data_IF_841254478129
#
_entry.id   IF_841254478129
#
_cell.length_a   1.000
_cell.length_b   1.000
_cell.length_c   1.000
_cell.angle_alpha   90.00
_cell.angle_beta   90.00
_cell.angle_gamma   90.00
#
_symmetry.space_group_name_H-M   'P 1'
#
loop_
_entity.id
_entity.type
_entity.pdbx_description
1 polymer ?
#
# COMPACT_ATOMS: atom_id res chain seq x y z
N UNK A 1 12.96 -36.73 34.59
CA UNK A 1 11.48 -36.72 34.38
C UNK A 1 11.33 -35.00 34.19
N UNK A 2 10.63 -34.36 32.62
CA UNK A 2 10.27 -33.42 32.33
C UNK A 2 9.28 -33.60 30.95
N UNK A 3 8.42 -33.77 31.35
CA UNK A 3 7.35 -34.01 30.46
C UNK A 3 6.51 -32.98 30.30
N UNK A 4 6.70 -31.86 29.08
CA UNK A 4 5.93 -30.99 28.69
C UNK A 4 5.27 -30.78 27.18
N UNK A 5 4.00 -32.09 27.19
CA UNK A 5 3.30 -32.10 25.83
C UNK A 5 2.01 -30.74 25.96
N UNK A 6 3.05 -29.47 25.38
CA UNK A 6 1.92 -28.67 24.95
C UNK A 6 0.94 -29.37 23.58
N UNK A 7 0.01 -29.60 23.95
CA UNK A 7 -0.84 -29.61 23.09
C UNK A 7 -2.29 -28.54 23.21
N UNK A 8 -1.80 -27.27 22.36
CA UNK A 8 -3.30 -26.14 22.37
C UNK A 8 -4.13 -27.21 21.17
N UNK A 9 -5.28 -26.61 21.12
CA UNK A 9 -6.74 -27.37 20.93
C UNK A 9 -6.51 -26.68 19.15
N UNK A 10 -6.19 -27.34 18.42
CA UNK A 10 -6.40 -27.44 17.07
C UNK A 10 -8.00 -27.69 16.61
N UNK A 11 -8.83 -26.80 16.74
CA UNK A 11 -9.81 -26.03 16.11
C UNK A 11 -10.45 -26.85 14.76
N UNK A 12 -10.71 -27.72 14.52
CA UNK A 12 -11.74 -28.41 13.72
C UNK A 12 -12.11 -27.04 12.31
N UNK A 13 -11.23 -27.47 10.90
CA UNK A 13 -11.90 -26.78 9.62
C UNK A 13 -12.13 -28.18 9.28
N UNK A 14 -13.13 -28.25 8.91
CA UNK A 14 -13.59 -29.48 7.94
C UNK A 14 -14.46 -28.32 6.67
N UNK A 15 -13.93 -28.64 5.71
CA UNK A 15 -14.37 -27.90 4.84
C UNK A 15 -15.37 -29.23 3.39
N UNK A 16 -16.47 -28.84 3.14
CA UNK A 16 -17.62 -29.85 2.11
C UNK A 16 -19.05 -29.20 2.01
N UNK A 17 -19.75 -28.94 1.12
CA UNK A 17 -19.35 -29.21 -0.26
C UNK A 17 -20.93 -28.30 -0.53
N UNK A 18 -20.88 -27.77 -1.26
CA UNK A 18 -22.02 -27.02 -2.46
C UNK A 18 -23.10 -26.41 -2.20
N UNK A 19 -22.88 -25.06 -2.88
CA UNK A 19 -24.58 -25.29 -3.53
C UNK A 19 -24.43 -24.06 -4.74
N UNK A 20 -24.46 -24.03 -5.77
CA UNK A 20 -24.25 -23.21 -6.90
C UNK A 20 -25.60 -23.05 -7.26
N UNK A 21 -26.00 -21.55 -7.26
CA UNK A 21 -26.62 -20.32 -7.84
C UNK A 21 -26.45 -19.08 -8.77
N UNK A 22 -27.06 -19.35 -10.43
CA UNK A 22 -26.86 -18.38 -11.18
C UNK A 22 -26.57 -16.96 -10.84
N UNK A 23 -26.09 -16.42 -11.84
CA UNK A 23 -26.22 -14.41 -11.36
C UNK A 23 -27.54 -14.10 -11.92
N UNK A 24 -28.05 -13.25 -11.34
CA UNK A 24 -29.02 -12.15 -12.30
C UNK A 24 -28.39 -10.82 -12.12
N UNK A 25 -28.92 -10.13 -13.28
CA UNK A 25 -28.14 -8.46 -13.51
C UNK A 25 -28.65 -7.42 -13.66
N UNK A 26 -28.50 -6.49 -14.05
CA UNK A 26 -28.21 -4.81 -13.76
C UNK A 26 -29.49 -4.20 -12.77
N UNK A 27 -27.90 -3.24 -12.16
CA UNK A 27 -28.43 -1.37 -12.48
C UNK A 27 -27.10 -1.19 -12.52
N UNK A 28 -26.68 -0.76 -13.73
CA UNK A 28 -25.72 0.24 -14.29
C UNK A 28 -26.39 1.48 -13.95
N UNK A 29 -25.81 2.38 -13.03
CA UNK A 29 -26.02 3.75 -12.99
C UNK A 29 -25.70 4.53 -13.68
N UNK A 30 -26.32 4.76 -15.10
CA UNK A 30 -25.86 5.15 -16.52
C UNK A 30 -25.23 6.77 -16.24
N UNK A 31 -23.99 7.20 -16.79
CA UNK A 31 -23.23 8.65 -16.57
C UNK A 31 -24.19 9.81 -16.59
N UNK A 32 -24.29 10.93 -16.21
CA UNK A 32 -25.12 12.02 -16.18
C UNK A 32 -24.71 12.73 -17.36
N UNK A 33 -25.54 12.53 -18.64
CA UNK A 33 -25.98 13.46 -19.93
C UNK A 33 -25.12 14.91 -19.56
N UNK A 34 -24.67 15.52 -19.71
CA UNK A 34 -24.27 16.52 -20.02
C UNK A 34 -25.40 17.37 -20.99
N UNK A 35 -25.84 18.45 -20.79
CA UNK A 35 -26.72 19.49 -21.86
C UNK A 35 -25.93 20.38 -22.12
N UNK A 36 -26.08 20.32 -23.25
CA UNK A 36 -25.07 21.88 -23.94
C UNK A 36 -26.43 22.31 -24.93
N UNK A 37 -26.18 23.61 -25.51
CA UNK A 37 -26.91 24.38 -26.35
C UNK A 37 -28.44 24.33 -26.26
N UNK A 38 -28.53 25.56 -25.92
CA UNK A 38 -29.82 26.95 -26.39
C UNK A 38 -29.61 28.18 -25.32
N UNK A 39 -29.32 29.17 -26.14
CA UNK A 39 -28.99 30.35 -26.52
C UNK A 39 -30.00 31.10 -27.44
N UNK A 40 -30.77 32.20 -27.70
CA UNK A 40 -30.93 33.19 -26.72
C UNK A 40 -32.04 34.32 -26.37
N UNK A 41 -32.27 34.74 -25.34
CA UNK A 41 -33.43 35.68 -25.05
C UNK A 41 -33.14 36.53 -24.55
N UNK A 42 -32.38 37.75 -24.85
CA UNK A 42 -31.93 39.01 -24.15
C UNK A 42 -33.12 39.51 -23.03
N UNK A 43 -32.78 40.10 -21.72
CA UNK A 43 -33.21 40.52 -20.91
C UNK A 43 -32.68 41.43 -19.66
N UNK A 44 -32.33 42.77 -20.18
CA UNK A 44 -31.82 43.47 -19.60
C UNK A 44 -31.73 43.61 -18.14
N UNK A 45 -31.70 43.72 -16.99
CA UNK A 45 -31.75 45.07 -15.99
C UNK A 45 -30.53 44.46 -14.71
N UNK A 46 -29.43 45.02 -14.91
CA UNK A 46 -28.89 46.25 -13.34
C UNK A 46 -28.69 45.53 -12.21
N UNK A 47 -27.37 45.00 -11.83
CA UNK A 47 -26.74 45.22 -10.49
C UNK A 47 -27.27 45.01 -9.32
N UNK A 48 -26.39 43.80 -8.74
CA UNK A 48 -26.12 43.57 -7.31
C UNK A 48 -24.43 42.80 -7.49
N UNK A 49 -24.16 42.49 -6.25
CA UNK A 49 -23.50 41.56 -6.15
C UNK A 49 -23.46 40.70 -5.68
N UNK A 50 -22.34 39.39 -6.35
CA UNK A 50 -21.50 38.62 -5.55
C UNK A 50 -20.75 37.45 -5.88
N UNK A 51 -19.75 37.82 -5.75
CA UNK A 51 -18.24 37.38 -6.41
C UNK A 51 -18.59 35.90 -5.42
N UNK A 52 -19.12 34.46 -6.64
CA UNK A 52 -18.67 33.25 -5.94
C UNK A 52 -17.37 32.76 -6.57
N UNK A 53 -16.54 32.18 -5.36
CA UNK A 53 -15.12 31.73 -5.62
C UNK A 53 -14.78 30.81 -7.05
N UNK A 54 -14.04 31.26 -7.58
CA UNK A 54 -13.47 30.14 -8.81
C UNK A 54 -13.20 28.87 -7.99
N UNK A 55 -14.01 28.12 -8.51
CA UNK A 55 -13.38 26.41 -8.19
C UNK A 55 -11.43 26.55 -8.45
N UNK A 56 -11.05 26.53 -7.17
CA UNK A 56 -9.51 26.64 -7.68
C UNK A 56 -9.15 25.30 -7.15
N UNK A 57 -9.17 24.41 -8.61
CA UNK A 57 -8.70 22.95 -9.20
C UNK A 57 -7.34 22.51 -9.20
N UNK A 58 -6.78 22.57 -7.88
CA UNK A 58 -5.39 21.94 -8.04
C UNK A 58 -4.38 22.20 -8.88
N UNK A 59 -3.78 23.25 -8.97
CA UNK A 59 -2.39 23.48 -9.69
C UNK A 59 -1.92 24.01 -8.53
N UNK A 60 -1.67 24.24 -7.39
CA UNK A 60 -0.09 24.77 -6.48
C UNK A 60 0.70 24.51 -7.21
N UNK A 61 1.59 25.66 -7.38
CA UNK A 61 2.90 24.97 -8.40
C UNK A 61 3.73 24.58 -7.61
N UNK A 62 4.71 23.51 -7.93
CA UNK A 62 5.93 22.77 -7.70
C UNK A 62 6.40 23.61 -6.78
N UNK A 63 6.82 24.90 -6.63
CA UNK A 63 7.37 26.17 -6.39
C UNK A 63 6.87 26.46 -4.37
N UNK A 64 5.66 27.19 -4.99
CA UNK A 64 4.72 26.65 -3.85
C UNK A 64 4.79 25.76 -2.81
N UNK A 65 4.59 24.43 -3.09
CA UNK A 65 4.70 23.44 -2.42
C UNK A 65 5.84 23.67 -1.83
N UNK A 66 6.97 23.63 -2.27
CA UNK A 66 8.39 24.07 -1.64
C UNK A 66 8.82 25.07 -1.04
N UNK A 67 8.04 25.70 -1.05
CA UNK A 67 7.79 26.70 -0.19
C UNK A 67 7.07 27.03 1.31
N UNK A 68 6.41 26.43 1.02
CA UNK A 68 5.45 26.05 2.05
C UNK A 68 6.16 24.76 3.04
N UNK A 69 6.95 24.02 2.17
CA UNK A 69 8.02 22.62 3.04
C UNK A 69 8.51 23.57 4.12
N UNK A 70 9.54 24.35 3.14
CA UNK A 70 10.67 25.26 3.89
C UNK A 70 9.90 25.92 5.26
N UNK A 71 8.94 26.98 4.75
CA UNK A 71 8.46 27.25 6.21
C UNK A 71 7.37 26.59 7.59
N UNK A 72 7.30 25.58 7.14
CA UNK A 72 7.18 24.27 7.70
C UNK A 72 8.60 23.78 8.67
N UNK A 73 9.93 23.79 7.98
CA UNK A 73 10.88 23.43 8.44
C UNK A 73 11.46 24.38 9.26
N UNK A 74 11.23 25.78 8.82
CA UNK A 74 11.68 26.48 9.29
C UNK A 74 11.41 27.00 10.92
N UNK A 75 10.10 26.60 10.77
CA UNK A 75 9.26 26.95 12.01
C UNK A 75 9.58 25.84 13.31
N UNK A 76 9.45 24.60 12.60
CA UNK A 76 10.09 23.74 13.26
C UNK A 76 11.57 23.54 13.74
N UNK A 77 12.43 24.34 12.64
CA UNK A 77 14.15 24.19 13.42
C UNK A 77 14.02 25.51 14.22
N UNK A 78 13.45 26.35 14.23
CA UNK A 78 12.94 27.92 15.04
C UNK A 78 12.59 27.19 16.50
N UNK A 79 12.09 26.38 16.70
CA UNK A 79 11.49 25.74 17.80
C UNK A 79 10.21 26.66 17.87
N UNK A 80 9.50 27.86 16.54
CA UNK A 80 8.63 28.23 17.15
C UNK A 80 7.04 27.70 17.81
N UNK A 81 7.19 26.48 16.55
CA UNK A 81 5.62 25.71 16.73
C UNK A 81 6.22 23.91 16.61
N UNK A 82 5.07 23.40 17.50
CA UNK A 82 5.34 21.74 16.93
C UNK A 82 5.23 21.67 15.24
N UNK A 83 5.51 20.04 15.14
CA UNK A 83 5.63 19.95 13.32
C UNK A 83 3.84 19.83 12.97
N UNK A 84 2.96 19.63 13.91
CA UNK A 84 1.46 19.42 13.24
C UNK A 84 1.31 20.89 13.39
N UNK A 85 1.28 21.91 14.34
CA UNK A 85 0.83 23.37 14.38
C UNK A 85 1.32 23.70 13.44
N UNK A 86 2.82 24.22 12.73
CA UNK A 86 3.24 24.36 11.86
C UNK A 86 2.64 23.92 10.45
N UNK A 87 2.11 22.56 10.31
CA UNK A 87 1.45 22.23 8.98
C UNK A 87 0.20 22.70 9.33
N UNK A 88 -0.70 22.78 10.22
CA UNK A 88 -2.12 23.66 10.79
C UNK A 88 -1.85 25.00 10.08
N UNK A 89 -1.11 25.76 10.45
CA UNK A 89 -0.73 27.09 10.80
C UNK A 89 -0.40 27.20 8.97
N UNK A 90 0.16 26.31 8.34
CA UNK A 90 0.62 26.57 6.62
C UNK A 90 -0.91 26.49 5.80
N UNK A 91 -2.00 25.81 6.58
CA UNK A 91 -3.24 25.47 5.75
C UNK A 91 -3.21 24.11 5.20
N UNK A 92 -1.68 23.15 5.63
CA UNK A 92 -2.14 21.84 5.43
C UNK A 92 -2.47 21.03 6.18
N UNK A 93 -2.86 19.70 5.27
CA UNK A 93 -2.78 18.10 6.13
C UNK A 93 -1.63 17.30 6.21
N UNK A 94 -1.64 17.00 7.90
CA UNK A 94 -0.67 16.12 8.33
C UNK A 94 0.04 15.04 6.87
N UNK A 95 -0.99 14.34 5.87
CA UNK A 95 -1.02 13.31 5.00
C UNK A 95 -0.54 14.09 3.89
N UNK A 96 -0.60 15.29 3.52
CA UNK A 96 -0.76 16.18 2.25
C UNK A 96 1.02 16.74 2.45
N UNK A 97 1.37 17.06 3.79
CA UNK A 97 2.97 17.26 4.36
C UNK A 97 3.95 16.28 4.04
N UNK A 98 3.36 14.87 4.43
CA UNK A 98 4.39 13.65 3.81
C UNK A 98 4.47 13.18 2.56
N UNK A 99 3.02 13.38 2.00
CA UNK A 99 3.16 13.24 0.53
C UNK A 99 4.42 13.73 -0.12
N UNK A 100 4.08 15.17 0.05
CA UNK A 100 5.20 16.07 -0.68
C UNK A 100 6.55 16.07 -0.11
N UNK A 101 6.85 16.23 1.30
CA UNK A 101 8.07 15.46 1.83
C UNK A 101 8.46 14.70 1.19
N UNK A 102 7.75 13.45 1.29
CA UNK A 102 8.24 12.20 0.05
C UNK A 102 8.56 12.56 -1.52
N UNK A 103 7.71 13.06 -1.94
CA UNK A 103 7.40 13.84 -3.40
C UNK A 103 9.01 15.04 -3.53
N UNK A 104 9.51 15.17 -2.22
CA UNK A 104 10.70 16.53 -2.46
C UNK A 104 12.34 15.22 -2.26
N UNK A 105 12.24 14.39 -2.05
CA UNK A 105 13.23 13.51 -1.83
C UNK A 105 13.52 13.26 -3.58
N UNK A 106 15.32 13.26 -3.91
CA UNK A 106 15.58 13.22 -4.65
C UNK A 106 15.06 11.96 -5.52
N UNK A 107 14.91 11.79 -6.95
CA UNK A 107 14.75 10.43 -7.45
C UNK A 107 16.15 9.46 -7.55
N UNK A 108 16.88 9.61 -7.49
CA UNK A 108 18.29 8.74 -7.16
C UNK A 108 17.84 8.04 -5.81
N UNK A 109 17.51 8.78 -4.63
CA UNK A 109 17.70 8.20 -3.80
C UNK A 109 16.47 7.25 -3.39
N UNK A 110 15.61 7.24 -4.44
CA UNK A 110 14.12 6.78 -4.36
C UNK A 110 14.53 5.52 -5.58
N UNK A 111 15.31 5.71 -6.08
CA UNK A 111 15.91 4.63 -7.11
C UNK A 111 16.83 3.86 -6.36
N UNK A 112 17.49 4.47 -5.62
CA UNK A 112 18.70 3.39 -4.76
C UNK A 112 17.78 2.68 -3.85
N UNK A 113 17.24 3.22 -3.41
CA UNK A 113 16.29 2.59 -2.22
C UNK A 113 15.10 1.40 -3.07
N UNK A 114 14.37 1.68 -4.03
CA UNK A 114 13.84 0.80 -4.97
C UNK A 114 14.71 -0.63 -4.96
N UNK A 115 16.32 -0.12 -5.46
CA UNK A 115 17.35 -1.11 -6.07
C UNK A 115 17.79 -1.76 -5.23
N UNK A 116 18.08 -1.59 -3.94
CA UNK A 116 18.11 -2.44 -3.10
C UNK A 116 17.25 -3.31 -2.17
N UNK A 117 15.79 -2.34 -2.25
CA UNK A 117 14.91 -3.32 -1.84
C UNK A 117 14.56 -4.36 -2.85
N UNK A 118 15.08 -4.74 -4.14
CA UNK A 118 14.53 -5.77 -5.40
C UNK A 118 16.10 -6.77 -5.22
N UNK A 119 17.10 -6.24 -4.42
CA UNK A 119 18.35 -7.12 -4.73
C UNK A 119 18.53 -8.00 -3.44
N UNK A 120 17.49 -7.56 -2.28
CA UNK A 120 17.00 -8.35 -0.92
C UNK A 120 16.11 -8.88 -1.48
N UNK A 121 14.97 -8.90 -1.98
CA UNK A 121 14.00 -10.05 -2.42
C UNK A 121 14.58 -10.72 -3.62
N UNK A 122 15.78 -10.55 -4.66
CA UNK A 122 16.23 -11.31 -4.88
C UNK A 122 16.71 -12.19 -4.28
N UNK A 123 17.77 -11.74 -3.17
CA UNK A 123 18.64 -12.54 -2.19
C UNK A 123 17.75 -13.41 -1.30
N UNK A 124 16.74 -13.13 -1.12
CA UNK A 124 15.32 -13.98 -0.59
C UNK A 124 14.75 -15.38 -1.23
N UNK A 125 14.88 -15.38 -2.61
CA UNK A 125 14.08 -16.33 -3.23
C UNK A 125 15.07 -17.05 -3.40
N UNK A 126 16.65 -16.65 -3.99
CA UNK A 126 17.71 -17.73 -3.62
C UNK A 126 17.67 -18.33 -2.92
N UNK A 127 18.05 -17.86 -0.87
CA UNK A 127 17.72 -18.71 -0.34
C UNK A 127 16.59 -19.65 0.05
N UNK A 128 15.17 -19.38 -0.49
CA UNK A 128 14.34 -20.06 -0.46
C UNK A 128 14.64 -21.28 -1.04
N UNK A 129 15.14 -21.34 -2.77
CA UNK A 129 15.15 -22.12 -3.19
C UNK A 129 16.31 -23.56 -2.80
N UNK A 130 17.24 -22.80 -2.14
CA UNK A 130 18.29 -23.12 -1.42
C UNK A 130 17.71 -24.34 0.08
N UNK A 131 16.61 -23.32 0.02
CA UNK A 131 16.61 -24.45 1.68
C UNK A 131 15.26 -25.53 1.26
N UNK A 132 14.61 -25.33 0.02
CA UNK A 132 14.04 -26.29 -0.51
C UNK A 132 14.78 -27.37 -1.20
N UNK A 133 15.52 -27.02 -1.58
CA UNK A 133 16.56 -28.12 -2.46
C UNK A 133 17.17 -29.01 -1.38
N UNK A 134 17.99 -28.21 0.15
CA UNK A 134 18.39 -28.91 1.27
C UNK A 134 17.29 -29.77 1.72
N UNK A 135 16.49 -29.58 2.15
CA UNK A 135 15.30 -30.11 2.22
C UNK A 135 14.95 -31.65 1.22
N UNK A 136 14.90 -31.55 0.36
CA UNK A 136 14.68 -32.85 -0.41
C UNK A 136 16.05 -33.42 -0.56
N UNK A 137 17.25 -33.21 -0.28
CA UNK A 137 18.21 -33.68 -0.26
C UNK A 137 18.17 -34.23 1.05
N UNK A 138 17.88 -33.67 2.15
CA UNK A 138 17.89 -34.30 3.62
C UNK A 138 16.94 -35.53 3.74
N UNK A 139 15.62 -34.99 3.01
CA UNK A 139 14.55 -36.49 2.74
C UNK A 139 14.67 -37.49 2.28
N UNK A 140 15.74 -37.48 0.82
CA UNK A 140 16.63 -38.23 -0.11
C UNK A 140 16.96 -39.27 1.10
N UNK A 141 18.21 -38.16 1.23
CA UNK A 141 18.90 -39.34 2.82
C UNK A 141 18.56 -40.10 3.96
N UNK A 142 17.41 -39.66 4.23
CA UNK A 142 16.96 -39.97 5.49
C UNK A 142 15.93 -41.22 4.93
N UNK A 143 15.52 -41.17 3.88
CA UNK A 143 14.96 -42.62 3.35
C UNK A 143 16.03 -43.21 2.84
N UNK A 144 16.92 -43.08 2.08
CA UNK A 144 17.95 -44.46 2.22
C UNK A 144 18.21 -44.87 3.28
N UNK A 145 18.73 -44.05 4.31
CA UNK A 145 19.54 -44.62 5.50
C UNK A 145 18.35 -45.65 5.88
N UNK A 146 16.95 -45.18 6.78
CA UNK A 146 15.69 -45.65 7.00
C UNK A 146 15.39 -46.91 6.31
N UNK A 147 15.61 -47.10 5.32
CA UNK A 147 15.44 -48.08 4.19
C UNK A 147 16.76 -49.27 4.25
N UNK A 148 18.14 -48.61 4.54
CA UNK A 148 19.09 -49.43 4.80
C UNK A 148 19.37 -50.04 6.57
N UNK A 149 18.52 -49.68 7.18
CA UNK A 149 18.28 -49.49 8.59
C UNK A 149 17.20 -50.84 8.53
N UNK A 150 16.30 -50.67 7.81
CA UNK A 150 15.20 -51.35 7.90
C UNK A 150 15.69 -52.94 6.79
N UNK A 151 16.31 -53.06 6.08
CA UNK A 151 17.35 -54.20 5.75
C UNK A 151 18.11 -54.59 6.93
N UNK A 152 19.02 -54.03 7.82
CA UNK A 152 19.66 -54.39 8.93
C UNK A 152 18.93 -55.06 9.95
N UNK A 153 17.58 -54.53 9.84
CA UNK A 153 16.57 -55.03 10.60
C UNK A 153 15.77 -56.19 10.78
N UNK A 154 15.47 -56.90 9.33
CA UNK A 154 15.32 -57.77 8.60
C UNK A 154 13.73 -57.17 8.65
N UNK A 155 13.32 -56.27 8.24
CA UNK A 155 11.86 -55.54 8.53
C UNK A 155 11.64 -54.91 6.74
N UNK A 156 12.04 -55.50 6.31
CA UNK A 156 12.04 -55.45 4.70
C UNK A 156 11.48 -56.32 4.03
#
# INVERSE_FOLDING_TARGET
>A
MADENNTGPIAAVEETAAEVKTPTPKKRRSPRRQKAAAEPVQAVSKASAAKSPATKSSRTSEQDRTEQLKLIETQVSEGTSTLKDAIKGAGISEQTYYRWKQAAKPADQRNEKLIAVSDELADLVQLEEENQRLRKILAAKLRAENAELRKRLGLD
#
